data_IF_257190940113
#
_entry.id   IF_257190940113
#
_cell.length_a   1.000
_cell.length_b   1.000
_cell.length_c   1.000
_cell.angle_alpha   90.00
_cell.angle_beta   90.00
_cell.angle_gamma   90.00
#
_symmetry.space_group_name_H-M   'P 1'
#
loop_
_entity.id
_entity.type
_entity.pdbx_description
1 polymer ?
#
# COMPACT_ATOMS: atom_id res chain seq x y z
N UNK A 1 11.27 -11.05 -17.99
CA UNK A 1 10.33 -11.68 -17.53
C UNK A 1 9.35 -11.43 -16.97
N UNK A 2 8.23 -11.12 -17.28
CA UNK A 2 7.04 -10.66 -17.06
C UNK A 2 6.54 -11.06 -15.48
N UNK A 3 6.76 -10.05 -14.59
CA UNK A 3 6.31 -10.34 -13.07
C UNK A 3 5.09 -10.50 -12.95
N UNK A 4 4.10 -11.47 -13.67
CA UNK A 4 2.87 -11.70 -13.09
C UNK A 4 1.92 -10.23 -13.51
N UNK A 5 2.04 -9.70 -14.29
CA UNK A 5 1.29 -8.44 -14.49
C UNK A 5 0.38 -9.14 -15.91
N UNK A 6 -0.78 -8.74 -15.99
CA UNK A 6 -1.75 -8.83 -16.70
C UNK A 6 -1.26 -8.32 -18.29
N UNK A 7 -1.69 -9.31 -19.38
CA UNK A 7 -1.40 -8.67 -20.69
C UNK A 7 -2.23 -7.45 -20.74
N UNK A 8 -3.03 -6.78 -19.92
CA UNK A 8 -3.78 -5.69 -19.87
C UNK A 8 -3.11 -4.36 -19.05
N UNK A 9 -2.64 -4.81 -18.01
CA UNK A 9 -1.88 -3.71 -17.53
C UNK A 9 -0.03 -3.59 -18.69
N UNK A 10 0.32 -5.16 -18.17
CA UNK A 10 1.61 -4.89 -19.20
C UNK A 10 0.92 -3.32 -20.67
N UNK A 11 0.50 -3.90 -21.30
CA UNK A 11 0.03 -3.31 -22.63
C UNK A 11 -0.69 -1.46 -21.87
N UNK A 12 -0.35 -1.12 -20.74
CA UNK A 12 -0.57 0.20 -20.43
C UNK A 12 0.42 0.84 -19.98
N UNK A 13 1.73 -0.14 -19.22
CA UNK A 13 2.94 -0.05 -18.80
C UNK A 13 3.72 0.93 -20.13
N UNK A 14 3.39 -0.06 -21.29
CA UNK A 14 4.38 0.63 -22.62
C UNK A 14 3.66 1.45 -23.32
N UNK A 15 2.47 2.16 -22.89
CA UNK A 15 1.46 2.91 -23.97
C UNK A 15 1.97 4.10 -23.87
N UNK A 16 1.52 4.98 -24.91
CA UNK A 16 2.29 6.35 -25.10
C UNK A 16 1.71 7.74 -23.53
N UNK A 17 0.45 7.12 -23.26
CA UNK A 17 -0.20 7.87 -22.28
C UNK A 17 -0.75 7.37 -21.03
N UNK A 18 0.83 6.59 -20.49
CA UNK A 18 0.68 5.71 -19.12
C UNK A 18 0.25 6.94 -18.19
N UNK A 19 -0.74 6.40 -17.52
CA UNK A 19 -1.36 7.08 -16.33
C UNK A 19 -0.98 6.13 -14.78
N UNK A 20 0.36 5.97 -13.94
CA UNK A 20 0.32 5.11 -13.20
C UNK A 20 -0.66 5.47 -12.00
N UNK A 21 -0.56 4.26 -11.15
CA UNK A 21 -0.68 4.91 -9.74
C UNK A 21 -0.48 3.80 -8.78
N UNK A 22 -0.12 4.69 -7.40
CA UNK A 22 0.06 3.64 -6.39
C UNK A 22 -1.13 3.73 -5.26
N UNK A 23 -1.54 2.17 -5.00
CA UNK A 23 -2.18 2.29 -3.55
C UNK A 23 -1.85 1.33 -2.41
N UNK A 24 -2.77 1.66 -1.51
CA UNK A 24 -2.17 1.27 -0.22
C UNK A 24 -3.10 0.45 0.70
N UNK A 25 -3.58 -1.13 0.74
CA UNK A 25 -4.63 -1.79 1.66
C UNK A 25 -3.65 -1.55 3.31
N UNK A 26 -4.04 -1.40 3.82
CA UNK A 26 -3.58 -1.52 5.24
C UNK A 26 -4.96 -2.13 6.45
N UNK A 27 -5.21 -3.55 6.48
CA UNK A 27 -5.88 -4.07 7.34
C UNK A 27 -6.22 -3.97 8.76
N UNK A 28 -6.32 -2.57 9.18
CA UNK A 28 -6.73 -2.18 10.60
C UNK A 28 -8.02 -3.24 11.41
N UNK A 29 -7.69 -3.40 12.40
CA UNK A 29 -9.34 -4.33 12.91
C UNK A 29 -10.35 -3.31 13.14
N UNK A 30 -11.71 -4.03 12.09
CA UNK A 30 -12.42 -3.15 12.03
C UNK A 30 -12.63 -2.57 10.89
N UNK A 31 -11.50 -1.42 10.58
CA UNK A 31 -11.89 -0.26 9.57
C UNK A 31 -10.10 -0.19 9.22
N UNK A 32 -10.36 -1.22 7.58
CA UNK A 32 -9.33 -1.07 7.00
C UNK A 32 -8.96 -0.19 6.23
N UNK A 33 -8.18 0.88 5.85
CA UNK A 33 -7.30 1.65 5.21
C UNK A 33 -7.10 1.72 3.86
N UNK A 34 -7.72 2.57 3.04
CA UNK A 34 -7.72 2.13 1.29
C UNK A 34 -7.42 3.17 0.55
N UNK A 35 -6.18 3.64 0.50
CA UNK A 35 -5.89 4.56 0.05
C UNK A 35 -4.90 5.07 -1.54
N UNK A 36 -4.99 5.59 -2.43
CA UNK A 36 -4.49 5.83 -3.44
C UNK A 36 -3.82 7.26 -3.56
N UNK A 37 -2.84 7.58 -4.34
CA UNK A 37 -2.30 8.57 -4.60
C UNK A 37 -2.97 9.31 -5.81
N UNK A 38 -3.92 10.10 -6.13
CA UNK A 38 -4.98 10.31 -6.62
C UNK A 38 -6.22 11.29 -5.93
N UNK A 39 -6.90 11.77 -6.79
CA UNK A 39 -8.25 12.17 -6.38
C UNK A 39 -9.50 11.54 -6.64
N UNK A 40 -10.55 11.73 -5.59
CA UNK A 40 -11.72 10.79 -5.67
C UNK A 40 -11.44 9.30 -5.10
N UNK A 41 -12.45 8.76 -5.62
CA UNK A 41 -12.31 6.89 -5.56
C UNK A 41 -12.37 6.49 -6.61
N UNK A 42 -11.73 5.02 -6.39
CA UNK A 42 -11.29 3.98 -7.38
C UNK A 42 -11.61 2.94 -6.75
N UNK A 43 -12.03 1.96 -7.56
CA UNK A 43 -12.38 0.61 -7.26
C UNK A 43 -11.66 -0.72 -7.90
N UNK A 44 -11.25 -1.19 -6.85
CA UNK A 44 -10.54 -2.74 -8.19
C UNK A 44 -10.27 -3.70 -6.56
N UNK A 45 -10.40 -5.11 -7.07
CA UNK A 45 -10.64 -6.40 -6.30
C UNK A 45 -12.12 -6.22 -5.46
N UNK A 46 -12.62 -5.07 -5.73
CA UNK A 46 -14.01 -5.30 -4.93
C UNK A 46 -14.02 -4.53 -3.66
N UNK A 47 -12.68 -3.46 -3.54
CA UNK A 47 -12.57 -2.39 -2.56
C UNK A 47 -12.37 -1.10 -3.16
N UNK A 48 -12.85 0.08 -2.08
CA UNK A 48 -12.88 1.12 -2.58
C UNK A 48 -11.76 1.94 -2.15
N UNK A 49 -11.12 2.70 -2.49
CA UNK A 49 -9.84 3.18 -2.29
C UNK A 49 -9.80 4.58 -2.27
N UNK A 50 -9.42 5.32 -1.41
CA UNK A 50 -9.86 7.04 -1.41
C UNK A 50 -8.48 7.67 -2.08
N UNK A 51 -8.64 8.77 -2.83
CA UNK A 51 -7.79 9.69 -3.29
C UNK A 51 -7.37 10.51 -2.26
N UNK A 52 -6.14 10.26 -1.76
CA UNK A 52 -5.09 11.44 -1.17
C UNK A 52 -4.06 12.24 -1.41
N UNK A 53 -4.66 12.56 -2.82
CA UNK A 53 -3.72 13.48 -3.50
C UNK A 53 -2.31 12.43 -3.41
N UNK A 54 -1.22 13.60 -3.68
CA UNK A 54 -0.16 13.23 -3.88
C UNK A 54 0.73 12.69 -2.19
N UNK A 55 -0.23 12.58 -0.71
CA UNK A 55 0.58 12.44 0.33
C UNK A 55 0.47 10.93 0.45
N UNK A 56 0.52 9.84 -0.44
CA UNK A 56 1.56 8.91 0.02
C UNK A 56 2.49 9.14 -0.32
N UNK A 57 3.73 8.44 0.37
CA UNK A 57 5.31 8.32 0.33
C UNK A 57 5.30 6.37 0.22
N UNK A 58 5.77 5.64 -0.20
CA UNK A 58 6.58 4.32 -0.18
C UNK A 58 8.05 4.30 -0.63
N UNK A 59 8.37 4.14 0.26
CA UNK A 59 9.87 3.71 0.63
C UNK A 59 11.01 3.32 -0.89
N UNK A 60 11.84 2.71 -1.13
CA UNK A 60 12.06 1.74 -2.07
C UNK A 60 11.96 0.63 -1.84
N UNK A 61 11.54 -0.31 -2.51
CA UNK A 61 11.29 -1.92 -2.25
C UNK A 61 12.79 -2.38 -3.02
N UNK A 62 13.61 -3.03 -1.90
CA UNK A 62 14.59 -3.81 -2.01
C UNK A 62 13.96 -5.05 -2.52
N UNK A 63 14.65 -5.66 -3.78
CA UNK A 63 14.73 -6.85 -4.59
C UNK A 63 15.81 -7.42 -4.12
N UNK A 64 16.20 -8.61 -3.09
CA UNK A 64 17.21 -9.90 -2.89
C UNK A 64 17.11 -11.05 -3.89
N UNK A 65 17.90 -11.12 -4.25
CA UNK A 65 17.96 -12.93 -4.20
C UNK A 65 18.30 -14.14 -3.05
N UNK A 66 18.44 -13.13 -1.77
CA UNK A 66 18.58 -13.76 -0.88
C UNK A 66 17.04 -13.75 -0.36
N UNK A 67 17.02 -15.01 0.76
CA UNK A 67 15.56 -15.26 1.44
C UNK A 67 15.90 -14.07 2.56
N UNK A 68 15.66 -13.30 2.47
CA UNK A 68 15.83 -11.72 3.59
C UNK A 68 14.45 -11.45 4.02
N UNK A 69 14.08 -10.99 5.02
CA UNK A 69 13.19 -10.48 5.48
C UNK A 69 13.72 -8.78 4.87
N UNK A 70 12.46 -8.23 3.77
CA UNK A 70 12.56 -7.15 3.65
C UNK A 70 11.65 -6.08 4.23
N UNK A 71 11.52 -4.68 4.43
CA UNK A 71 10.65 -4.01 4.96
C UNK A 71 10.35 -2.40 3.78
N UNK A 72 9.03 -2.16 4.06
CA UNK A 72 8.91 -1.35 2.99
C UNK A 72 8.57 -0.45 3.91
N UNK A 73 8.20 0.88 4.30
CA UNK A 73 7.83 2.04 4.60
C UNK A 73 6.63 3.13 4.11
N UNK A 74 5.25 3.10 4.81
CA UNK A 74 4.59 3.57 3.70
C UNK A 74 4.14 4.97 4.78
N UNK A 75 4.56 5.89 4.24
CA UNK A 75 4.11 7.20 4.42
C UNK A 75 2.79 7.86 3.90
N UNK A 76 1.66 8.26 4.87
CA UNK A 76 0.25 8.93 4.42
C UNK A 76 0.12 9.83 5.19
N UNK A 77 -0.28 11.13 4.75
CA UNK A 77 -0.38 12.28 5.27
C UNK A 77 -2.53 12.45 4.71
N UNK A 78 -3.18 13.37 5.12
CA UNK A 78 -4.44 14.02 4.85
C UNK A 78 -5.33 13.04 4.98
N UNK A 79 -4.99 11.84 6.12
CA UNK A 79 -6.20 11.11 6.41
C UNK A 79 -7.25 11.32 7.35
N UNK A 80 -7.67 11.23 6.95
CA UNK A 80 -9.13 12.30 8.45
C UNK A 80 -9.21 10.96 9.86
N UNK A 81 -9.29 12.07 11.03
CA UNK A 81 -8.61 12.26 12.02
C UNK A 81 -9.58 10.79 12.99
N UNK A 82 -10.86 10.33 12.26
CA UNK A 82 -11.47 9.35 12.73
C UNK A 82 -10.59 8.42 12.51
N UNK A 83 -10.46 7.92 11.27
CA UNK A 83 -9.33 6.86 10.98
C UNK A 83 -8.24 6.58 11.59
N UNK A 84 -7.22 7.97 11.78
CA UNK A 84 -6.08 7.84 12.82
C UNK A 84 -6.28 7.07 14.11
N UNK A 85 -7.87 7.89 15.04
CA UNK A 85 -7.70 7.01 16.31
C UNK A 85 -8.43 5.88 15.64
N UNK A 86 -8.87 5.21 15.24
CA UNK A 86 -9.44 3.79 14.94
C UNK A 86 -8.05 2.73 14.95
N UNK A 87 -6.92 3.45 14.09
CA UNK A 87 -5.71 3.24 13.71
C UNK A 87 -4.76 2.56 15.06
N UNK A 88 -5.08 3.92 16.17
CA UNK A 88 -4.46 3.97 17.10
C UNK A 88 -4.96 2.91 18.40
N UNK A 89 -6.21 2.69 17.97
CA UNK A 89 -7.27 2.44 19.27
C UNK A 89 -7.38 0.59 18.92
N UNK A 90 -7.20 0.06 17.44
CA UNK A 90 -7.36 -1.04 16.69
C UNK A 90 -5.89 -1.82 16.54
N UNK A 91 -6.29 -3.28 16.54
CA UNK A 91 -4.73 -3.87 16.23
C UNK A 91 -3.93 -4.25 15.52
N UNK A 92 -3.44 -3.48 15.08
CA UNK A 92 -2.62 -3.15 13.75
C UNK A 92 -1.24 -4.44 13.10
N UNK A 93 -0.58 -4.36 14.91
CA UNK A 93 0.24 -5.18 14.43
C UNK A 93 0.44 -6.76 13.92
N UNK A 94 0.66 -7.21 13.20
CA UNK A 94 0.74 -8.64 12.15
C UNK A 94 -0.53 -8.26 11.64
N UNK A 95 -0.99 -7.90 11.05
CA UNK A 95 -1.96 -7.61 10.18
C UNK A 95 -1.83 -7.48 9.00
N UNK A 96 -1.77 -7.78 7.64
CA UNK A 96 -1.45 -7.74 6.48
C UNK A 96 -1.43 -6.12 5.98
N UNK A 97 -0.30 -6.06 5.32
CA UNK A 97 -0.82 -4.37 4.51
C UNK A 97 -0.01 -5.15 2.94
N UNK A 98 -0.38 -4.24 1.85
CA UNK A 98 -0.02 -4.66 0.80
C UNK A 98 -0.60 -3.06 -0.19
N UNK A 99 1.23 -2.71 -0.68
CA UNK A 99 0.86 -2.13 -1.83
C UNK A 99 0.86 -2.47 -2.72
N UNK A 100 0.38 -1.81 -3.56
CA UNK A 100 -0.39 -1.70 -4.92
C UNK A 100 0.24 -0.80 -6.11
N UNK A 101 0.62 -1.40 -7.43
CA UNK A 101 1.04 -0.68 -9.03
C UNK A 101 0.11 -0.64 -10.15
N UNK A 102 -0.50 0.18 -10.34
CA UNK A 102 -1.60 -0.10 -10.73
C UNK A 102 -1.59 0.90 -12.22
N UNK A 103 -2.71 0.99 -13.55
CA UNK A 103 -2.82 1.91 -14.16
C UNK A 103 -4.12 2.22 -14.47
N UNK A 104 -4.15 4.28 -14.99
CA UNK A 104 -5.72 4.22 -15.29
C UNK A 104 -5.66 4.41 -16.72
N UNK A 105 -6.47 3.83 -17.58
CA UNK A 105 -7.01 4.21 -18.81
C UNK A 105 -7.44 5.70 -19.16
N UNK A 106 -7.55 5.80 -20.46
CA UNK A 106 -8.17 7.49 -20.96
C UNK A 106 -9.26 7.95 -20.53
N UNK A 107 -9.82 6.77 -19.60
CA UNK A 107 -11.31 7.22 -18.90
C UNK A 107 -11.01 7.53 -17.98
N UNK A 108 -9.91 7.17 -17.04
CA UNK A 108 -9.87 7.32 -15.41
C UNK A 108 -10.03 6.10 -14.76
N UNK A 109 -10.43 5.44 -15.57
CA UNK A 109 -11.09 3.47 -15.29
C UNK A 109 -9.65 3.03 -14.41
N UNK A 110 -9.66 1.97 -13.93
CA UNK A 110 -8.10 1.20 -13.50
C UNK A 110 -8.54 0.05 -14.35
N UNK A 111 -7.60 -0.18 -14.88
CA UNK A 111 -6.77 -1.03 -15.93
C UNK A 111 -6.92 -2.08 -14.84
N UNK A 112 -7.18 -3.28 -15.79
CA UNK A 112 -7.74 -4.87 -14.61
C UNK A 112 -6.27 -5.08 -14.08
N UNK A 113 -6.53 -5.48 -12.89
CA UNK A 113 -5.63 -6.23 -11.89
C UNK A 113 -4.28 -5.58 -11.87
N UNK A 114 -4.44 -4.34 -10.30
CA UNK A 114 -3.54 -3.41 -10.36
C UNK A 114 -2.29 -4.95 -9.80
N UNK A 115 -0.48 -4.18 -9.80
CA UNK A 115 -0.22 -5.42 -9.51
C UNK A 115 0.55 -5.41 -7.82
N UNK A 116 0.53 -6.07 -7.23
CA UNK A 116 1.13 -6.19 -5.76
C UNK A 116 2.76 -5.95 -5.87
N UNK A 117 3.01 -4.84 -5.34
CA UNK A 117 4.72 -4.47 -5.77
C UNK A 117 5.12 -4.78 -4.17
N UNK A 118 4.62 -4.94 -3.32
CA UNK A 118 4.74 -5.36 -1.60
C UNK A 118 4.01 -6.02 -0.77
N UNK A 119 4.03 -6.70 -0.47
CA UNK A 119 2.74 -7.13 0.34
C UNK A 119 3.33 -7.95 1.82
N UNK A 120 2.47 -7.65 2.96
CA UNK A 120 3.63 -8.03 4.16
C UNK A 120 2.63 -8.21 5.75
N UNK A 121 3.52 -7.58 6.69
CA UNK A 121 2.29 -7.39 7.47
C UNK A 121 2.72 -6.18 8.66
N UNK A 122 1.87 -5.38 9.20
CA UNK A 122 2.04 -4.05 9.70
C UNK A 122 3.23 -4.66 10.96
N UNK A 123 4.01 -3.78 11.35
CA UNK A 123 4.63 -4.01 12.44
C UNK A 123 4.52 -2.61 13.62
N UNK A 124 5.31 -1.88 12.81
CA UNK A 124 5.69 -0.21 13.51
C UNK A 124 4.89 0.73 12.99
N UNK A 125 3.76 1.22 13.48
CA UNK A 125 3.36 2.44 13.19
C UNK A 125 3.40 3.77 14.12
N UNK A 126 3.46 4.98 13.47
CA UNK A 126 4.24 6.06 14.00
C UNK A 126 3.32 7.19 13.55
N UNK A 127 3.13 8.22 14.42
CA UNK A 127 1.99 9.26 13.83
C UNK A 127 3.18 10.67 14.40
N UNK A 128 2.94 11.36 13.14
CA UNK A 128 3.81 12.77 13.75
C UNK A 128 2.89 13.96 13.07
N UNK A 129 2.23 14.31 14.65
CA UNK A 129 1.04 15.64 14.36
C UNK A 129 2.25 17.14 14.30
N UNK A 130 2.34 17.39 12.95
CA UNK A 130 2.55 19.00 12.38
C UNK A 130 1.54 20.04 12.48
N UNK A 131 1.66 20.83 13.22
CA UNK A 131 0.39 22.17 12.87
C UNK A 131 -0.41 22.25 11.52
N UNK A 132 0.18 22.03 10.52
CA UNK A 132 -0.87 21.60 9.21
C UNK A 132 -1.49 20.43 8.59
N UNK A 133 -0.63 19.51 9.20
CA UNK A 133 -1.13 17.73 9.18
C UNK A 133 -0.38 16.67 10.09
N UNK A 134 -1.40 15.41 9.53
CA UNK A 134 -1.15 14.01 10.77
C UNK A 134 -0.23 13.46 9.40
N UNK A 135 0.77 13.17 9.47
CA UNK A 135 0.97 12.16 9.10
C UNK A 135 1.31 10.68 9.78
N UNK A 136 0.90 9.75 8.97
CA UNK A 136 0.66 8.32 9.36
C UNK A 136 2.22 7.62 8.62
N UNK A 137 2.96 6.84 9.67
CA UNK A 137 4.00 6.16 8.53
C UNK A 137 3.94 4.88 9.21
N UNK A 138 3.85 3.89 8.14
CA UNK A 138 3.31 2.23 8.63
C UNK A 138 4.41 1.72 8.11
N UNK A 139 5.36 0.85 9.07
CA UNK A 139 6.41 -0.33 8.51
C UNK A 139 5.44 -1.38 8.31
N UNK A 140 6.03 -1.54 6.98
CA UNK A 140 5.53 -3.15 6.40
C UNK A 140 6.68 -4.05 6.63
N UNK A 141 6.75 -5.35 7.12
CA UNK A 141 7.22 -6.51 7.14
C UNK A 141 7.38 -7.45 6.08
N UNK A 142 8.18 -7.96 4.78
CA UNK A 142 8.08 -8.77 4.53
C UNK A 142 6.91 -10.02 5.36
N UNK A 143 6.21 -11.26 4.66
CA UNK A 143 5.88 -12.52 4.94
C UNK A 143 7.05 -13.29 5.44
N UNK A 144 8.63 -13.45 5.08
CA UNK A 144 9.31 -14.15 5.22
C UNK A 144 9.86 -13.81 6.15
N UNK A 145 10.00 -12.98 7.12
CA UNK A 145 10.40 -12.40 8.56
C UNK A 145 9.60 -13.97 9.22
N UNK A 146 8.37 -14.55 8.78
CA UNK A 146 8.06 -15.59 10.13
C UNK A 146 8.69 -16.43 9.97
N UNK A 147 9.85 -16.84 9.04
CA UNK A 147 10.56 -18.13 8.64
C UNK A 147 12.04 -17.46 9.76
N UNK A 148 12.60 -16.52 9.32
CA UNK A 148 13.56 -15.92 10.50
C UNK A 148 13.44 -15.99 11.84
N UNK A 149 12.00 -15.82 12.17
CA UNK A 149 11.41 -15.98 14.24
C UNK A 149 11.64 -17.37 13.99
N UNK A 150 12.64 -17.82 15.18
CA UNK A 150 12.94 -19.09 15.49
C UNK A 150 11.95 -19.41 16.30
N UNK A 151 11.23 -20.23 15.94
CA UNK A 151 9.79 -21.15 16.44
C UNK A 151 10.59 -21.59 17.70
N UNK A 152 10.61 -21.00 18.75
CA UNK A 152 11.26 -21.38 19.72
C UNK A 152 10.12 -22.60 20.27
N UNK A 153 10.35 -23.78 20.84
CA UNK A 153 9.07 -24.65 20.93
C UNK A 153 9.66 -24.52 22.72
#
# INVERSE_FOLDING_TARGET
MARGLTTALNNQFIAANLKPFLAVSLDFEGDPVNAWVGTGTITFGGVDYFGLGNLIGVSPIEETQEIKATTCNVSMSGIPSDLISAALNNNYQGRSGNVYLGALDSSRAVVADPYIIFGGQMDVLTIQENQDAHIINVQLESRLIALERAKTR
#
